data_IF_091464013604
#
_entry.id   IF_091464013604
#
_cell.length_a   1.000
_cell.length_b   1.000
_cell.length_c   1.000
_cell.angle_alpha   90.00
_cell.angle_beta   90.00
_cell.angle_gamma   90.00
#
_symmetry.space_group_name_H-M   'P 1'
#
loop_
_entity.id
_entity.type
_entity.pdbx_description
1 polymer ?
#
# COMPACT_ATOMS: atom_id res chain seq x y z
N UNK A 1 23.62 -6.70 -3.72
CA UNK A 1 22.65 -7.30 -4.47
C UNK A 1 22.59 -6.33 -5.82
N UNK A 2 22.34 -6.89 -7.32
CA UNK A 2 21.97 -5.72 -8.05
C UNK A 2 20.77 -5.78 -8.25
N UNK A 3 20.17 -4.13 -8.11
CA UNK A 3 19.15 -3.74 -8.13
C UNK A 3 18.41 -3.76 -9.43
N UNK A 4 17.13 -4.62 -9.34
CA UNK A 4 16.62 -5.11 -10.37
C UNK A 4 14.93 -4.20 -10.40
N UNK A 5 15.54 -3.69 -11.27
CA UNK A 5 13.29 -3.07 -11.52
C UNK A 5 13.03 -1.35 -11.29
N UNK A 6 12.15 -1.34 -11.91
CA UNK A 6 11.97 0.26 -12.00
C UNK A 6 11.36 0.99 -10.21
N UNK A 7 11.66 1.45 -9.20
CA UNK A 7 11.07 1.59 -7.94
C UNK A 7 9.91 2.19 -7.98
N UNK A 8 8.94 1.85 -6.90
CA UNK A 8 7.94 2.19 -7.08
C UNK A 8 8.19 4.28 -7.03
N UNK A 9 8.23 4.70 -6.12
CA UNK A 9 9.06 6.23 -6.11
C UNK A 9 9.40 6.55 -7.37
N UNK A 10 10.02 6.00 -8.26
CA UNK A 10 10.40 5.61 -9.86
C UNK A 10 9.53 6.08 -10.56
N UNK A 11 8.21 5.00 -10.47
CA UNK A 11 7.00 4.99 -11.11
C UNK A 11 5.90 6.40 -10.72
N UNK A 12 6.07 6.60 -9.31
CA UNK A 12 5.44 7.72 -8.89
C UNK A 12 5.64 9.03 -9.39
N UNK A 13 7.21 8.91 -9.53
CA UNK A 13 7.79 10.43 -10.03
C UNK A 13 7.40 10.47 -11.65
N UNK A 14 7.49 9.39 -12.17
CA UNK A 14 7.24 9.26 -13.45
C UNK A 14 5.43 9.88 -14.25
N UNK A 15 4.69 9.72 -13.19
CA UNK A 15 3.35 9.81 -13.30
C UNK A 15 3.09 11.30 -12.73
N UNK A 16 3.58 11.66 -11.72
CA UNK A 16 3.71 13.27 -11.62
C UNK A 16 4.34 13.81 -12.56
N UNK A 17 5.67 13.93 -13.11
CA UNK A 17 6.06 14.62 -13.97
C UNK A 17 5.29 14.63 -15.32
N UNK A 18 4.66 13.69 -15.33
CA UNK A 18 3.37 13.45 -16.92
C UNK A 18 2.10 13.97 -16.53
N UNK A 19 1.84 13.73 -15.47
CA UNK A 19 0.44 14.84 -14.95
C UNK A 19 0.62 16.20 -14.79
N UNK A 20 1.85 16.70 -14.86
CA UNK A 20 2.52 17.69 -14.37
C UNK A 20 2.61 18.96 -16.34
N UNK A 21 2.71 18.09 -16.83
CA UNK A 21 3.18 17.96 -18.43
C UNK A 21 1.97 18.15 -19.03
N UNK A 22 1.16 17.32 -18.82
CA UNK A 22 -0.66 17.31 -19.10
C UNK A 22 -1.48 18.94 -18.31
N UNK A 23 -0.89 19.22 -17.33
CA UNK A 23 -1.65 20.11 -16.72
C UNK A 23 -1.28 21.79 -17.41
N UNK A 24 -0.30 21.40 -17.23
CA UNK A 24 1.19 22.45 -18.50
C UNK A 24 -0.38 22.74 -19.61
N UNK A 25 -0.11 21.65 -20.72
CA UNK A 25 -0.66 21.83 -21.77
C UNK A 25 -2.49 22.49 -21.69
N UNK A 26 -2.81 21.34 -20.44
CA UNK A 26 -4.59 21.88 -20.63
C UNK A 26 -5.01 23.58 -20.04
N UNK A 27 -3.57 24.26 -19.17
CA UNK A 27 -3.96 25.08 -18.99
C UNK A 27 -3.95 26.21 -19.82
N UNK A 28 -3.59 26.05 -21.13
CA UNK A 28 -3.48 27.48 -22.23
C UNK A 28 -5.16 27.28 -22.93
N UNK A 29 -5.69 25.80 -22.47
CA UNK A 29 -7.18 26.07 -22.81
C UNK A 29 -8.37 26.29 -22.00
N UNK A 30 -8.51 25.77 -20.65
CA UNK A 30 -9.24 26.07 -19.41
C UNK A 30 -8.34 26.24 -18.01
N UNK A 31 -8.36 27.07 -17.71
CA UNK A 31 -8.14 27.49 -16.60
C UNK A 31 -9.33 26.76 -15.09
N UNK A 32 -9.31 25.33 -15.26
CA UNK A 32 -10.54 24.91 -13.90
C UNK A 32 -9.94 23.86 -13.27
N UNK A 33 -8.58 23.46 -13.29
CA UNK A 33 -8.51 22.04 -12.57
C UNK A 33 -7.52 22.27 -10.91
N UNK A 34 -7.86 23.55 -10.71
CA UNK A 34 -7.11 23.75 -9.33
C UNK A 34 -6.93 22.64 -8.24
N UNK A 35 -5.83 22.54 -7.63
CA UNK A 35 -5.55 21.88 -6.25
C UNK A 35 -6.32 20.54 -5.83
N UNK A 36 -6.25 19.48 -7.58
CA UNK A 36 -6.79 18.34 -6.90
C UNK A 36 -5.84 17.38 -7.00
N UNK A 37 -5.50 16.52 -5.73
CA UNK A 37 -4.29 15.31 -5.88
C UNK A 37 -5.02 14.29 -7.34
N UNK A 38 -3.57 14.00 -7.74
CA UNK A 38 -3.63 13.55 -9.68
C UNK A 38 -3.78 11.95 -9.35
N UNK A 39 -4.24 11.19 -10.18
CA UNK A 39 -4.54 10.35 -10.53
C UNK A 39 -3.78 9.55 -10.09
N UNK A 40 -2.71 9.33 -10.24
CA UNK A 40 -1.52 8.41 -9.77
C UNK A 40 -1.53 8.35 -8.03
N UNK A 41 -1.30 9.73 -8.02
CA UNK A 41 -1.57 9.93 -5.92
C UNK A 41 -2.81 9.73 -5.34
N UNK A 42 -4.02 9.89 -6.31
CA UNK A 42 -4.39 9.07 -5.77
C UNK A 42 -4.48 7.11 -5.71
N UNK A 43 -4.16 6.68 -6.44
CA UNK A 43 -4.50 4.98 -6.76
C UNK A 43 -3.00 4.71 -5.79
N UNK A 44 -1.81 5.57 -5.25
CA UNK A 44 -0.82 5.72 -4.76
C UNK A 44 -1.06 5.60 -2.96
N UNK A 45 -1.90 6.67 -2.32
CA UNK A 45 -2.86 6.28 -1.54
C UNK A 45 -3.56 5.37 -1.09
N UNK A 46 -4.68 4.69 -2.26
CA UNK A 46 -5.35 3.80 -1.70
C UNK A 46 -4.09 2.73 -1.71
N UNK A 47 -3.28 2.03 -2.36
CA UNK A 47 -2.20 0.88 -1.95
C UNK A 47 -1.45 1.34 -0.87
N UNK A 48 -1.75 2.49 -0.53
CA UNK A 48 -0.46 2.58 0.70
C UNK A 48 -1.49 2.22 2.13
N UNK A 49 -2.72 2.44 1.96
CA UNK A 49 -3.81 2.34 2.63
C UNK A 49 -4.03 0.58 3.06
N UNK A 50 -3.79 -0.38 1.87
CA UNK A 50 -3.90 -1.74 1.37
C UNK A 50 -2.80 -2.50 2.45
N UNK A 51 -1.66 -1.62 2.24
CA UNK A 51 -0.27 -1.80 2.90
C UNK A 51 -0.64 -1.82 4.61
N UNK A 52 -1.05 -0.40 4.94
CA UNK A 52 -1.52 -0.16 6.39
C UNK A 52 -2.79 -1.51 7.06
N UNK A 53 -3.57 -1.87 6.19
CA UNK A 53 -4.66 -2.80 6.52
C UNK A 53 -3.59 -4.15 6.55
N UNK A 54 -2.88 -4.59 5.99
CA UNK A 54 -2.44 -5.58 5.80
C UNK A 54 -1.84 -5.41 7.47
N UNK A 55 -0.47 -4.78 7.54
CA UNK A 55 0.23 -4.95 8.45
C UNK A 55 -0.54 -4.79 10.05
N UNK A 56 -1.52 -3.94 9.87
CA UNK A 56 -2.92 -4.24 11.16
C UNK A 56 -3.06 -5.35 11.60
N UNK A 57 -3.66 -6.17 10.40
CA UNK A 57 -3.72 -7.52 10.61
C UNK A 57 -2.57 -8.38 11.22
N UNK A 58 -1.37 -8.10 10.26
CA UNK A 58 -0.41 -9.08 10.79
C UNK A 58 -0.25 -9.39 12.63
N UNK A 59 0.02 -7.33 12.84
CA UNK A 59 -0.12 -7.18 14.04
C UNK A 59 -0.93 -7.97 15.56
N UNK A 60 -2.43 -7.73 14.20
CA UNK A 60 -3.39 -8.08 15.64
C UNK A 60 -3.25 -9.94 15.30
N UNK A 61 -3.28 -10.86 14.80
CA UNK A 61 -2.60 -11.99 14.69
C UNK A 61 -1.97 -12.55 15.53
N UNK A 62 -0.30 -12.03 15.37
CA UNK A 62 1.04 -12.30 15.68
C UNK A 62 1.00 -12.13 17.16
N UNK A 63 0.01 -11.48 18.15
CA UNK A 63 -0.08 -11.32 19.17
C UNK A 63 -1.30 -11.22 19.96
N UNK A 64 -2.14 -12.20 19.67
CA UNK A 64 -3.60 -12.40 20.01
C UNK A 64 -3.18 -13.02 21.50
N UNK A 65 -2.12 -13.56 21.99
CA UNK A 65 -2.29 -13.88 23.32
C UNK A 65 -1.59 -13.44 24.16
N UNK A 66 -0.59 -12.47 24.38
CA UNK A 66 0.38 -11.96 25.13
C UNK A 66 0.58 -10.19 24.87
N UNK A 67 -0.76 -9.65 24.64
CA UNK A 67 -0.30 -8.43 24.30
C UNK A 67 0.39 -7.56 25.63
N UNK A 68 1.47 -6.39 25.37
CA UNK A 68 1.36 -5.50 26.34
C UNK A 68 0.62 -4.17 26.18
N UNK A 69 0.66 -3.65 27.01
CA UNK A 69 -0.45 -2.12 26.99
C UNK A 69 0.35 -1.84 25.94
N UNK A 70 1.51 -1.10 25.71
CA UNK A 70 2.14 -0.55 24.60
C UNK A 70 2.18 -1.47 23.43
N UNK A 71 1.78 -2.43 22.89
CA UNK A 71 1.60 -3.02 21.93
C UNK A 71 -0.05 -2.66 21.61
N UNK A 72 -1.08 -2.64 22.40
CA UNK A 72 -2.42 -2.06 22.55
C UNK A 72 -2.32 -0.49 21.39
N UNK A 73 -1.80 0.23 22.35
CA UNK A 73 -1.70 1.54 22.61
C UNK A 73 -1.28 1.38 21.02
N UNK A 74 -0.23 1.00 20.12
CA UNK A 74 0.48 1.12 19.07
C UNK A 74 -0.80 0.57 18.49
N UNK A 75 -1.37 -0.25 18.16
CA UNK A 75 -2.40 -0.93 17.02
C UNK A 75 -3.70 -0.25 17.25
N UNK A 76 -4.04 0.55 18.24
CA UNK A 76 -5.34 1.76 18.30
C UNK A 76 -4.86 2.86 17.61
N UNK A 77 -3.56 3.55 18.06
CA UNK A 77 -3.13 4.30 17.22
C UNK A 77 -2.87 4.28 15.64
N UNK A 78 -2.74 3.24 15.09
CA UNK A 78 -2.23 2.63 13.53
C UNK A 78 -4.16 2.28 13.14
N UNK A 79 -4.73 1.90 13.53
CA UNK A 79 -6.42 2.25 13.37
C UNK A 79 -7.28 3.49 13.69
N UNK A 80 -6.81 4.25 14.66
CA UNK A 80 -7.43 5.64 14.16
C UNK A 80 -6.88 6.03 12.85
N UNK A 81 -5.60 6.27 12.51
CA UNK A 81 -4.90 6.97 11.53
C UNK A 81 -5.36 6.21 10.26
N UNK A 82 -5.83 4.69 10.37
CA UNK A 82 -6.12 4.07 9.05
C UNK A 82 -7.44 4.83 8.90
N UNK A 83 -8.30 4.79 9.82
CA UNK A 83 -9.67 5.26 10.01
C UNK A 83 -9.46 6.95 9.09
N UNK A 84 -9.19 7.89 9.14
CA UNK A 84 -8.82 9.23 9.06
C UNK A 84 -8.16 9.00 7.25
N UNK A 85 -7.24 7.89 7.31
CA UNK A 85 -6.96 7.81 5.50
C UNK A 85 -7.45 7.72 5.01
N UNK A 86 -8.62 6.56 5.43
CA UNK A 86 -9.85 5.82 4.67
C UNK A 86 -10.64 6.94 4.44
N UNK A 87 -11.40 7.46 5.06
CA UNK A 87 -12.46 8.34 5.52
C UNK A 87 -12.02 9.64 4.28
N UNK A 88 -10.65 9.87 4.38
CA UNK A 88 -10.03 10.66 2.47
C UNK A 88 -9.87 10.35 1.47
N UNK A 89 -9.94 9.24 1.35
CA UNK A 89 -9.81 8.36 0.22
C UNK A 89 -11.04 8.39 -0.20
N UNK A 90 -12.10 7.34 0.62
CA UNK A 90 -13.52 7.75 0.15
C UNK A 90 -14.12 8.84 -0.61
N UNK A 91 -14.00 10.04 -0.49
CA UNK A 91 -14.00 11.38 -0.46
C UNK A 91 -13.14 11.37 -2.11
N UNK A 92 -12.17 10.88 -1.85
CA UNK A 92 -11.69 10.97 -3.53
C UNK A 92 -11.66 9.83 -4.31
N UNK A 93 -12.61 8.82 -3.78
CA UNK A 93 -13.22 7.74 -5.02
C UNK A 93 -14.33 7.90 -5.50
N UNK A 94 -15.13 8.91 -4.37
CA UNK A 94 -16.45 9.49 -5.12
C UNK A 94 -16.17 10.23 -6.47
N UNK A 95 -14.76 10.95 -6.46
CA UNK A 95 -14.19 11.62 -7.63
C UNK A 95 -13.96 11.14 -8.67
N UNK A 96 -12.55 10.20 -8.45
CA UNK A 96 -11.98 9.27 -9.75
C UNK A 96 -12.83 7.79 -10.05
N UNK A 97 -13.98 7.39 -8.70
CA UNK A 97 -14.27 5.83 -9.09
C UNK A 97 -16.04 6.01 -9.04
N UNK A 98 -16.32 6.65 -9.31
CA UNK A 98 -18.03 6.82 -9.01
C UNK A 98 -18.45 5.29 -8.83
N UNK A 99 -18.21 4.41 -9.53
CA UNK A 99 -19.10 3.25 -9.88
C UNK A 99 -18.59 2.84 -9.10
N UNK A 100 -17.97 2.86 -7.99
CA UNK A 100 -17.77 1.97 -6.77
C UNK A 100 -18.96 2.34 -5.65
N UNK A 101 -19.26 3.71 -5.30
CA UNK A 101 -20.11 3.83 -4.10
C UNK A 101 -21.56 3.04 -3.93
N UNK A 102 -21.92 2.87 -5.45
CA UNK A 102 -22.87 2.02 -4.85
C UNK A 102 -22.99 0.68 -4.24
N UNK A 103 -21.64 0.22 -4.55
CA UNK A 103 -20.99 -1.31 -4.00
C UNK A 103 -20.94 -1.11 -2.66
N UNK A 104 -20.62 0.13 -2.22
CA UNK A 104 -20.46 0.57 -0.96
C UNK A 104 -21.67 1.04 0.02
N UNK A 105 -22.71 1.20 -0.51
CA UNK A 105 -23.91 1.59 -0.15
C UNK A 105 -24.93 0.10 -0.15
N UNK A 106 -24.62 -0.61 -1.28
CA UNK A 106 -25.50 -1.58 -0.46
C UNK A 106 -25.00 -3.09 -0.10
N UNK A 107 -23.16 -2.80 0.71
CA UNK A 107 -22.45 -3.47 1.29
C UNK A 107 -23.06 -4.13 2.56
N UNK A 108 -24.00 -5.20 3.31
CA UNK A 108 -23.67 -5.81 4.46
C UNK A 108 -22.64 -5.33 5.41
N UNK A 109 -22.85 -4.55 6.31
CA UNK A 109 -21.56 -4.25 7.14
C UNK A 109 -21.92 -5.01 8.34
N UNK A 110 -20.92 -5.93 8.97
CA UNK A 110 -21.37 -6.43 10.28
C UNK A 110 -21.07 -5.40 11.57
N UNK A 111 -22.19 -5.96 12.33
CA UNK A 111 -21.77 -4.83 13.71
C UNK A 111 -20.33 -4.76 14.30
N UNK A 112 -19.10 -6.05 14.24
CA UNK A 112 -18.14 -5.60 14.37
C UNK A 112 -17.21 -5.97 13.07
N UNK A 113 -17.12 -4.86 12.13
CA UNK A 113 -16.37 -4.81 11.11
C UNK A 113 -14.67 -4.50 11.90
N UNK A 114 -13.66 -4.91 11.46
CA UNK A 114 -12.57 -4.60 12.13
C UNK A 114 -12.18 -3.17 10.87
N UNK A 115 -11.37 -2.18 11.19
CA UNK A 115 -11.40 -1.29 10.12
C UNK A 115 -10.21 -1.37 9.47
N UNK A 116 -9.28 -2.70 9.23
CA UNK A 116 -8.17 -3.37 8.51
C UNK A 116 -9.19 -4.33 7.38
N UNK A 117 -10.81 -4.89 7.60
CA UNK A 117 -10.79 -5.31 6.85
C UNK A 117 -11.95 -4.87 5.88
N UNK A 118 -12.12 -3.56 6.07
CA UNK A 118 -13.11 -2.72 5.09
C UNK A 118 -12.42 -2.70 3.73
N UNK A 119 -13.41 -3.51 2.11
CA UNK A 119 -12.98 -3.47 1.33
C UNK A 119 -12.16 -2.21 0.73
N UNK A 120 -11.49 -1.81 -0.27
CA UNK A 120 -10.59 -0.36 -0.36
C UNK A 120 -12.28 -0.53 -2.11
N UNK A 121 -12.05 -1.26 -2.58
CA UNK A 121 -12.37 -1.48 -4.03
C UNK A 121 -11.52 -0.55 -4.46
N UNK A 122 -10.22 -1.71 -5.32
CA UNK A 122 -9.25 -0.65 -5.94
C UNK A 122 -10.01 -1.05 -7.65
N UNK A 123 -9.45 -0.45 -8.74
CA UNK A 123 -9.60 -0.47 -9.76
C UNK A 123 -9.58 -2.36 -10.39
N UNK A 124 -8.88 -2.55 -9.68
CA UNK A 124 -8.28 -4.09 -10.37
C UNK A 124 -9.13 -5.19 -9.42
N UNK A 125 -10.07 -4.65 -8.65
CA UNK A 125 -11.23 -5.50 -7.79
C UNK A 125 -12.48 -5.49 -8.50
N UNK A 126 -12.55 -4.75 -9.88
CA UNK A 126 -13.78 -4.19 -10.16
C UNK A 126 -13.70 -4.85 -11.40
N UNK A 127 -15.20 -5.34 -11.55
CA UNK A 127 -15.56 -6.01 -12.84
C UNK A 127 -14.80 -5.11 -14.28
N UNK A 128 -14.56 -5.64 -15.47
CA UNK A 128 -14.46 -5.24 -16.72
C UNK A 128 -15.33 -3.86 -16.98
N UNK A 129 -16.67 -3.92 -17.04
CA UNK A 129 -17.37 -2.60 -17.07
C UNK A 129 -17.43 -1.93 -16.19
N UNK A 130 -17.82 -1.94 -14.85
CA UNK A 130 -17.43 -0.91 -14.06
C UNK A 130 -15.87 -0.16 -14.05
N UNK A 131 -14.49 -1.12 -14.51
CA UNK A 131 -13.41 -0.28 -14.28
C UNK A 131 -13.37 0.75 -15.72
N UNK A 132 -14.49 0.68 -16.81
CA UNK A 132 -14.25 0.86 -17.68
C UNK A 132 -15.07 2.45 -17.57
N UNK A 133 -16.25 2.73 -16.46
CA UNK A 133 -16.64 3.58 -16.26
C UNK A 133 -15.43 4.39 -15.46
N UNK A 134 -14.72 3.86 -14.55
CA UNK A 134 -13.75 4.41 -13.60
C UNK A 134 -12.47 4.90 -14.55
N UNK A 135 -12.63 5.65 -15.41
CA UNK A 135 -12.10 7.10 -16.66
C UNK A 135 -10.72 6.06 -17.34
N UNK A 136 -10.44 6.65 -18.13
CA UNK A 136 -9.48 6.20 -19.35
C UNK A 136 -8.19 6.65 -18.56
N UNK A 137 -7.33 5.54 -17.71
CA UNK A 137 -5.98 5.47 -17.01
C UNK A 137 -5.84 4.99 -16.12
N UNK A 138 -6.89 4.66 -14.84
CA UNK A 138 -6.37 4.30 -13.66
C UNK A 138 -6.11 2.65 -13.29
N UNK A 139 -6.66 2.03 -13.69
CA UNK A 139 -6.11 0.91 -13.75
C UNK A 139 -4.73 0.50 -14.74
N UNK A 140 -4.22 1.12 -15.40
CA UNK A 140 -3.28 1.32 -16.03
C UNK A 140 -1.87 1.48 -15.28
N UNK A 141 -2.40 2.75 -14.17
CA UNK A 141 -1.57 3.55 -13.08
C UNK A 141 -1.47 2.24 -11.88
N UNK A 142 -2.40 1.41 -11.54
CA UNK A 142 -2.65 0.33 -11.04
C UNK A 142 -1.70 -0.34 -11.19
N UNK A 143 -1.67 -0.93 -12.47
CA UNK A 143 -1.23 -2.29 -12.71
C UNK A 143 0.35 -1.67 -12.34
N UNK A 144 1.17 -0.67 -13.12
CA UNK A 144 2.21 -0.20 -12.84
C UNK A 144 2.93 0.44 -11.51
N UNK A 145 1.99 0.65 -10.85
CA UNK A 145 2.14 0.84 -9.27
C UNK A 145 2.22 -0.89 -8.81
N UNK A 146 1.96 -1.56 -8.58
CA UNK A 146 1.56 -2.86 -8.11
C UNK A 146 2.87 -4.00 -9.07
N UNK A 147 3.16 -3.41 -10.33
CA UNK A 147 4.38 -4.09 -10.45
C UNK A 147 6.05 -3.75 -9.92
N UNK A 148 5.59 -2.33 -9.64
CA UNK A 148 7.03 -1.57 -8.91
C UNK A 148 6.98 -2.26 -7.47
N UNK A 149 5.77 -2.36 -6.90
CA UNK A 149 5.78 -3.03 -5.76
C UNK A 149 6.27 -4.33 -5.45
N UNK A 150 5.77 -5.32 -6.56
CA UNK A 150 6.28 -6.63 -6.41
C UNK A 150 8.03 -6.62 -6.82
N UNK A 151 8.52 -5.88 -7.64
CA UNK A 151 9.57 -5.40 -7.89
C UNK A 151 10.81 -5.09 -6.49
N UNK A 152 9.78 -4.26 -5.76
CA UNK A 152 10.46 -3.72 -4.28
C UNK A 152 10.07 -4.79 -2.99
N UNK A 153 9.09 -5.68 -2.89
CA UNK A 153 9.38 -6.70 -2.18
C UNK A 153 9.73 -8.42 -3.06
N UNK A 154 10.20 -8.42 -3.50
CA UNK A 154 11.18 -9.16 -4.55
C UNK A 154 12.50 -9.26 -3.97
N UNK A 155 13.09 -8.12 -3.80
CA UNK A 155 14.27 -7.56 -3.89
C UNK A 155 14.71 -7.24 -2.37
N UNK A 156 13.39 -6.98 -1.42
CA UNK A 156 13.19 -7.13 -0.35
C UNK A 156 13.96 -8.33 0.55
N UNK A 157 13.58 -9.41 -0.38
CA UNK A 157 13.12 -10.99 -0.31
C UNK A 157 14.63 -11.53 -0.57
N UNK A 158 14.90 -10.91 -1.50
CA UNK A 158 15.94 -11.09 -1.91
C UNK A 158 17.30 -10.85 -1.32
N UNK A 159 17.30 -10.06 -0.35
CA UNK A 159 18.11 -9.16 0.48
C UNK A 159 17.94 -9.80 1.84
N UNK A 160 17.01 -10.22 2.42
CA UNK A 160 16.98 -10.98 3.49
C UNK A 160 17.05 -12.45 3.53
N UNK A 161 17.13 -13.43 2.36
CA UNK A 161 17.54 -14.30 2.48
C UNK A 161 19.05 -14.34 1.93
N UNK A 162 19.62 -12.76 1.45
CA UNK A 162 21.78 -13.14 1.48
C UNK A 162 21.48 -13.09 2.99
N UNK A 163 21.08 -11.98 3.09
CA UNK A 163 21.39 -11.95 5.13
C UNK A 163 21.39 -13.29 5.53
N UNK A 164 20.60 -13.99 6.00
CA UNK A 164 19.92 -15.15 5.96
C UNK A 164 21.12 -16.16 5.64
N UNK A 165 21.67 -16.12 4.64
CA UNK A 165 22.54 -17.02 3.83
C UNK A 165 24.05 -17.14 4.53
N UNK A 166 23.97 -15.66 4.53
CA UNK A 166 25.57 -15.19 4.95
C UNK A 166 25.56 -15.49 6.53
N UNK A 167 24.72 -15.41 7.26
CA UNK A 167 24.51 -15.52 8.88
C UNK A 167 24.68 -16.93 9.20
N UNK A 168 23.66 -17.94 8.09
CA UNK A 168 23.69 -19.56 8.86
C UNK A 168 25.48 -19.76 8.37
N UNK A 169 25.93 -19.44 6.80
CA UNK A 169 27.14 -20.18 6.66
C UNK A 169 28.58 -19.19 7.50
N UNK A 170 28.22 -18.09 8.19
CA UNK A 170 28.99 -17.26 8.87
C UNK A 170 29.10 -18.48 10.52
N UNK A 171 27.79 -18.63 10.67
CA UNK A 171 27.70 -19.63 12.27
C UNK A 171 28.26 -20.85 11.86
N UNK A 172 28.00 -21.57 10.56
CA UNK A 172 28.57 -22.89 10.50
C UNK A 172 29.81 -22.61 10.29
N UNK A 173 30.88 -21.92 9.69
CA UNK A 173 32.29 -21.95 9.44
C UNK A 173 32.85 -21.20 10.36
N UNK A 174 32.49 -20.02 11.40
CA UNK A 174 33.22 -18.97 12.41
C UNK A 174 32.96 -19.71 13.54
N UNK A 175 31.56 -19.75 13.83
CA UNK A 175 31.19 -20.35 15.35
C UNK A 175 30.73 -21.91 16.04
N UNK A 176 31.08 -22.46 15.48
CA UNK A 176 31.36 -23.96 15.74
C UNK A 176 32.48 -23.81 16.86
N UNK A 177 31.44 -24.73 17.42
CA UNK A 177 32.12 -24.80 19.47
C UNK A 177 32.69 -24.33 19.79
N UNK A 178 32.10 -22.72 19.56
CA UNK A 178 31.80 -21.43 20.83
C UNK A 178 30.78 -21.78 21.65
N UNK A 179 31.04 -22.15 22.92
CA UNK A 179 29.88 -22.54 24.03
C UNK A 179 29.17 -21.00 24.72
N UNK A 180 27.99 -20.91 25.07
CA UNK A 180 27.63 -19.44 25.64
C UNK A 180 28.46 -18.87 26.70
N UNK A 181 28.87 -17.87 26.15
CA UNK A 181 29.87 -17.16 26.64
C UNK A 181 28.95 -16.25 27.72
N UNK A 182 28.73 -16.70 29.21
CA UNK A 182 27.78 -16.39 30.52
C UNK A 182 28.82 -15.91 30.95
N UNK A 183 29.36 -14.57 31.33
CA UNK A 183 30.21 -14.14 31.95
C UNK A 183 29.40 -14.20 33.70
N UNK A 184 29.87 -15.39 34.66
CA UNK A 184 29.14 -15.41 35.78
C UNK A 184 29.72 -14.25 36.85
#
# INVERSE_FOLDING_TARGET
IPTSGITEHNVQLRFTQEEAGAAEESAEGLSGISGGMGPSTFIGEGLDIEDQQLKIKAMAIARKTDRTAAQETTIVEMRTRLSHSLARFRLMQARYMPPVLPFLSHRVVPDEEDIESVPLLLPSSLNSANRQLCGLSLGKIEYQLREAQCHRFLNELRNLLFIKSRLVGYKDRNARHQGANTRT
#
